data_IF_850343675439
#
_entry.id   IF_850343675439
#
_cell.length_a   1.000
_cell.length_b   1.000
_cell.length_c   1.000
_cell.angle_alpha   90.00
_cell.angle_beta   90.00
_cell.angle_gamma   90.00
#
_symmetry.space_group_name_H-M   'P 1'
#
loop_
_entity.id
_entity.type
_entity.pdbx_description
1 polymer ?
#
# COMPACT_ATOMS: atom_id res chain seq x y z
N UNK A 1 10.23 19.04 -14.25
CA UNK A 1 9.70 19.45 -13.47
C UNK A 1 7.86 19.15 -13.46
N UNK A 2 7.64 17.49 -13.26
CA UNK A 2 5.95 17.75 -13.16
C UNK A 2 5.90 17.55 -11.99
N UNK A 3 4.94 18.95 -11.55
CA UNK A 3 4.06 18.88 -9.99
C UNK A 3 3.16 17.61 -10.39
N UNK A 4 3.59 16.88 -9.43
CA UNK A 4 2.79 15.62 -8.98
C UNK A 4 1.74 16.07 -8.35
N UNK A 5 0.22 16.30 -9.26
CA UNK A 5 -1.09 16.28 -8.80
C UNK A 5 -1.25 15.21 -7.74
N UNK A 6 -0.70 15.40 -6.46
CA UNK A 6 -0.56 13.99 -5.53
C UNK A 6 -2.11 14.73 -4.80
N UNK A 7 -2.85 13.48 -4.51
CA UNK A 7 -4.13 13.26 -3.99
C UNK A 7 -3.26 13.24 -2.58
N UNK A 8 -4.27 13.59 -0.97
CA UNK A 8 -3.58 13.42 0.10
C UNK A 8 -3.56 11.86 0.47
N UNK A 9 -2.30 11.20 1.12
CA UNK A 9 -2.14 9.75 1.38
C UNK A 9 -3.23 9.46 2.73
N UNK A 10 -3.49 10.70 3.40
CA UNK A 10 -4.49 10.51 4.35
C UNK A 10 -5.86 9.89 4.03
N UNK A 11 -6.70 10.47 2.90
CA UNK A 11 -7.58 10.25 2.30
C UNK A 11 -7.61 8.78 1.27
N UNK A 12 -6.20 8.32 0.37
CA UNK A 12 -5.94 7.41 -0.16
C UNK A 12 -6.06 5.88 0.66
N UNK A 13 -5.26 6.03 2.29
CA UNK A 13 -5.26 5.00 2.89
C UNK A 13 -7.11 4.83 3.85
N UNK A 14 -7.52 5.75 4.03
CA UNK A 14 -9.03 5.56 4.86
C UNK A 14 -9.78 5.32 3.90
N UNK A 15 -9.78 5.84 2.56
CA UNK A 15 -10.56 5.07 1.48
C UNK A 15 -10.18 3.48 0.99
N UNK A 16 -9.24 3.44 1.20
CA UNK A 16 -8.54 1.72 1.20
C UNK A 16 -9.19 0.75 2.03
N UNK A 17 -8.98 1.41 3.28
CA UNK A 17 -9.60 0.53 4.54
C UNK A 17 -10.74 0.29 4.83
N UNK A 18 -11.98 1.56 4.05
CA UNK A 18 -13.07 1.86 4.58
C UNK A 18 -13.70 0.74 3.50
N UNK A 19 -13.33 0.84 2.24
CA UNK A 19 -14.01 -0.10 0.86
C UNK A 19 -13.44 -1.77 1.03
N UNK A 20 -12.15 -1.58 1.21
CA UNK A 20 -11.73 -2.74 1.31
C UNK A 20 -12.13 -3.52 2.01
N UNK A 21 -12.90 -3.20 3.88
CA UNK A 21 -13.38 -4.03 4.14
C UNK A 21 -15.00 -4.04 3.70
N UNK A 22 -15.84 -3.68 3.26
CA UNK A 22 -17.00 -3.07 2.90
C UNK A 22 -17.23 -4.08 1.77
N UNK A 23 -16.52 -3.88 0.75
CA UNK A 23 -16.61 -4.87 -0.78
C UNK A 23 -16.65 -6.27 -0.07
N UNK A 24 -16.58 -6.90 0.62
CA UNK A 24 -16.67 -7.78 1.21
C UNK A 24 -17.85 -8.60 1.75
N UNK A 25 -18.51 -7.07 2.54
CA UNK A 25 -19.97 -7.54 2.93
C UNK A 25 -20.83 -7.11 1.70
N UNK A 26 -20.47 -6.25 0.87
CA UNK A 26 -21.79 -5.74 0.15
C UNK A 26 -21.80 -6.65 -0.93
N UNK A 27 -23.12 -6.73 -1.88
CA UNK A 27 -23.27 -7.83 -2.83
C UNK A 27 -23.77 -7.00 -3.70
N UNK A 28 -23.11 -6.11 -3.99
CA UNK A 28 -24.28 -4.70 -5.05
C UNK A 28 -22.85 -4.59 -5.99
N UNK A 29 -23.22 -5.64 -7.08
CA UNK A 29 -22.40 -5.46 -8.84
C UNK A 29 -21.88 -3.93 -8.71
N UNK A 30 -23.60 -3.15 -9.04
CA UNK A 30 -23.15 -1.69 -9.62
C UNK A 30 -22.33 -0.49 -8.53
N UNK A 31 -22.18 -0.92 -6.94
CA UNK A 31 -21.25 -0.09 -6.69
C UNK A 31 -19.57 -0.55 -6.93
N UNK A 32 -19.62 -2.00 -7.03
CA UNK A 32 -18.18 -2.53 -7.26
C UNK A 32 -17.53 -1.85 -8.38
N UNK A 33 -18.54 -1.72 -9.49
CA UNK A 33 -18.16 -0.48 -10.66
C UNK A 33 -18.06 0.77 -10.71
N UNK A 34 -19.23 1.59 -9.56
CA UNK A 34 -18.52 3.10 -9.62
C UNK A 34 -17.49 3.02 -8.73
N UNK A 35 -16.62 2.07 -7.83
CA UNK A 35 -16.18 2.58 -6.94
C UNK A 35 -14.46 2.34 -7.76
N UNK A 36 -14.55 0.99 -8.66
CA UNK A 36 -13.82 1.25 -9.97
C UNK A 36 -13.28 2.60 -10.90
N UNK A 37 -14.78 2.37 -11.33
CA UNK A 37 -14.32 4.13 -11.97
C UNK A 37 -14.16 5.54 -10.69
N UNK A 38 -14.65 5.49 -9.58
CA UNK A 38 -13.80 6.56 -8.90
C UNK A 38 -11.79 6.18 -8.35
N UNK A 39 -11.30 4.79 -8.62
CA UNK A 39 -10.18 4.41 -8.19
C UNK A 39 -9.55 4.52 -9.61
N UNK A 40 -10.36 4.59 -11.36
CA UNK A 40 -9.32 4.33 -12.69
C UNK A 40 -9.08 6.30 -12.44
N UNK A 41 -10.18 6.49 -12.07
CA UNK A 41 -10.08 8.52 -12.29
C UNK A 41 -8.67 9.16 -11.58
N UNK A 42 -8.68 8.58 -10.33
CA UNK A 42 -7.34 8.59 -9.50
C UNK A 42 -6.13 8.61 -9.62
N UNK A 43 -5.71 7.14 -10.48
CA UNK A 43 -4.87 6.25 -11.28
C UNK A 43 -4.42 7.21 -12.55
N UNK A 44 -5.63 8.03 -13.10
CA UNK A 44 -5.59 9.18 -14.51
C UNK A 44 -4.93 10.15 -14.42
N UNK A 45 -5.59 10.63 -13.13
CA UNK A 45 -5.02 12.34 -12.23
C UNK A 45 -3.53 12.15 -11.71
N UNK A 46 -3.13 11.38 -11.19
CA UNK A 46 -1.54 10.34 -11.38
C UNK A 46 -0.70 10.71 -12.32
N UNK A 47 -1.25 10.70 -13.15
CA UNK A 47 -0.71 10.13 -14.71
C UNK A 47 -0.03 8.61 -14.76
N UNK A 48 -0.53 8.02 -14.29
CA UNK A 48 0.23 6.04 -13.83
C UNK A 48 -0.82 5.74 -15.34
N UNK A 49 -1.10 6.33 -16.36
CA UNK A 49 -2.18 5.57 -17.15
C UNK A 49 -1.31 3.70 -17.43
N UNK A 50 -0.16 3.74 -17.94
CA UNK A 50 0.11 2.53 -18.38
C UNK A 50 0.06 1.21 -16.94
N UNK A 51 -0.33 1.75 -16.06
CA UNK A 51 -0.80 0.94 -14.69
C UNK A 51 -2.21 0.80 -14.68
N UNK A 52 -2.80 1.71 -14.83
CA UNK A 52 -4.27 1.71 -15.00
C UNK A 52 -5.11 0.88 -16.72
N UNK A 53 -3.96 0.82 -17.40
CA UNK A 53 -4.77 -0.20 -18.67
C UNK A 53 -4.16 -1.41 -18.40
N UNK A 54 -3.03 -1.51 -17.33
CA UNK A 54 -3.18 -3.27 -16.65
C UNK A 54 -4.43 -3.76 -16.16
N UNK A 55 -4.75 -2.83 -15.08
CA UNK A 55 -5.87 -3.18 -14.41
C UNK A 55 -7.08 -2.95 -15.17
N UNK A 56 -7.40 -2.16 -16.16
CA UNK A 56 -8.11 -2.27 -16.64
C UNK A 56 -8.09 -3.46 -17.26
N UNK A 57 -7.42 -4.00 -17.80
CA UNK A 57 -7.55 -5.52 -18.66
C UNK A 57 -7.89 -6.00 -18.25
N UNK A 58 -7.26 -6.51 -16.88
CA UNK A 58 -7.32 -7.81 -15.87
C UNK A 58 -9.00 -7.76 -15.34
N UNK A 59 -9.30 -6.24 -14.76
CA UNK A 59 -10.50 -6.08 -14.95
C UNK A 59 -11.76 -6.90 -15.96
N UNK A 60 -12.37 -6.44 -16.58
CA UNK A 60 -12.36 -6.96 -17.79
C UNK A 60 -12.55 -8.24 -18.33
N UNK A 61 -10.86 -8.97 -18.15
CA UNK A 61 -10.94 -10.36 -18.33
C UNK A 61 -11.64 -11.12 -17.06
N UNK A 62 -11.70 -10.65 -16.34
CA UNK A 62 -12.53 -11.47 -14.91
C UNK A 62 -14.03 -10.82 -14.88
N UNK A 63 -14.99 -9.71 -15.58
CA UNK A 63 -15.98 -9.51 -15.72
C UNK A 63 -16.68 -10.35 -16.91
N UNK A 64 -15.70 -10.48 -17.95
CA UNK A 64 -15.66 -11.69 -19.25
C UNK A 64 -16.10 -12.71 -18.21
N UNK A 65 -15.63 -13.66 -17.48
CA UNK A 65 -15.40 -14.68 -16.80
C UNK A 65 -16.58 -15.20 -16.05
N UNK A 66 -16.90 -14.16 -15.11
CA UNK A 66 -17.64 -14.09 -14.13
C UNK A 66 -19.21 -13.86 -15.37
N UNK A 67 -19.14 -13.02 -16.39
CA UNK A 67 -20.76 -13.07 -16.88
C UNK A 67 -21.34 -13.67 -17.67
N UNK A 68 -20.01 -14.02 -19.00
CA UNK A 68 -20.22 -14.85 -19.87
C UNK A 68 -19.93 -16.09 -20.12
N UNK A 69 -19.01 -16.71 -18.99
CA UNK A 69 -19.03 -18.01 -19.17
C UNK A 69 -20.19 -18.75 -18.38
N UNK A 70 -20.97 -19.46 -19.10
CA UNK A 70 -21.46 -20.64 -18.11
C UNK A 70 -21.04 -21.48 -17.96
N UNK A 71 -19.88 -21.48 -16.93
CA UNK A 71 -19.40 -22.21 -16.21
C UNK A 71 -20.23 -23.77 -15.97
N UNK A 72 -19.76 -25.20 -16.65
CA UNK A 72 -20.57 -26.27 -16.52
C UNK A 72 -20.92 -26.15 -14.52
N UNK A 73 -21.74 -26.94 -14.05
CA UNK A 73 -21.63 -27.18 -12.28
C UNK A 73 -20.70 -27.96 -11.68
N UNK A 74 -19.41 -28.49 -12.60
CA UNK A 74 -18.24 -28.91 -12.15
C UNK A 74 -17.28 -28.22 -10.97
N UNK A 75 -17.13 -28.64 -10.07
CA UNK A 75 -16.00 -28.84 -8.82
C UNK A 75 -15.32 -27.71 -9.44
N UNK A 76 -14.41 -27.57 -10.40
CA UNK A 76 -13.45 -26.99 -10.68
C UNK A 76 -13.85 -25.68 -11.49
N UNK A 77 -15.05 -25.82 -12.05
CA UNK A 77 -15.46 -24.53 -12.66
C UNK A 77 -15.84 -23.86 -11.71
N UNK A 78 -16.33 -24.05 -10.49
CA UNK A 78 -17.39 -23.31 -10.00
C UNK A 78 -16.13 -22.84 -9.53
N UNK A 79 -14.73 -23.09 -8.93
CA UNK A 79 -13.61 -22.67 -8.12
C UNK A 79 -13.17 -21.52 -8.83
N UNK A 80 -13.22 -21.48 -10.38
CA UNK A 80 -12.56 -20.99 -10.91
C UNK A 80 -13.56 -19.49 -11.54
N UNK A 81 -14.68 -19.58 -11.24
CA UNK A 81 -16.00 -18.76 -10.85
C UNK A 81 -15.63 -17.93 -9.77
N UNK A 82 -15.31 -18.63 -8.69
CA UNK A 82 -15.31 -17.78 -7.43
C UNK A 82 -14.08 -17.24 -6.82
N UNK A 83 -12.75 -17.22 -7.90
CA UNK A 83 -11.58 -16.50 -7.73
C UNK A 83 -11.99 -15.48 -9.20
N UNK A 84 -12.36 -15.85 -9.67
CA UNK A 84 -12.54 -14.29 -10.68
C UNK A 84 -13.51 -13.47 -9.95
N UNK A 85 -14.69 -13.71 -9.68
CA UNK A 85 -15.90 -13.27 -8.56
C UNK A 85 -14.97 -12.50 -7.42
N UNK A 86 -14.13 -12.83 -6.73
CA UNK A 86 -12.83 -12.39 -5.77
C UNK A 86 -12.22 -11.37 -6.26
N UNK A 87 -11.54 -11.76 -7.32
CA UNK A 87 -10.39 -10.73 -7.82
C UNK A 87 -11.44 -9.36 -8.64
N UNK A 88 -12.26 -9.43 -9.23
CA UNK A 88 -13.41 -8.52 -9.83
C UNK A 88 -13.30 -7.49 -8.53
N UNK A 89 -13.94 -8.15 -7.24
CA UNK A 89 -14.36 -7.25 -6.10
C UNK A 89 -12.82 -6.76 -5.61
N UNK A 90 -12.07 -7.21 -5.66
CA UNK A 90 -10.37 -6.94 -4.96
C UNK A 90 -10.05 -5.97 -5.83
N UNK A 91 -9.86 -6.37 -7.15
CA UNK A 91 -9.41 -4.92 -8.16
C UNK A 91 -8.87 -3.46 -7.88
N UNK A 92 -10.14 -3.04 -7.43
CA UNK A 92 -10.20 -1.45 -6.96
C UNK A 92 -9.15 -1.52 -5.55
N UNK A 93 -9.36 -2.12 -4.77
CA UNK A 93 -8.28 -1.96 -3.85
C UNK A 93 -6.92 -2.11 -4.02
N UNK A 94 -6.96 -3.37 -4.92
CA UNK A 94 -4.89 -3.67 -5.28
C UNK A 94 -4.66 -2.52 -6.12
N UNK A 95 -5.74 -1.59 -6.96
CA UNK A 95 -5.47 -0.65 -7.84
C UNK A 95 -5.12 0.60 -7.02
N UNK A 96 -5.75 0.87 -5.83
CA UNK A 96 -5.23 2.07 -4.66
C UNK A 96 -3.91 1.60 -4.11
N UNK A 97 -3.52 0.57 -3.77
CA UNK A 97 -2.84 -0.05 -3.12
C UNK A 97 -1.20 0.28 -3.72
N UNK A 98 -1.51 -0.70 -5.02
CA UNK A 98 -0.25 -0.78 -5.71
C UNK A 98 -0.10 1.11 -5.64
N UNK A 99 -0.67 1.69 -5.85
CA UNK A 99 -0.06 3.26 -5.56
C UNK A 99 0.32 3.76 -4.61
N UNK A 100 -0.43 3.00 -2.92
CA UNK A 100 0.04 3.84 -1.59
C UNK A 100 2.04 2.62 -2.27
N UNK A 101 1.99 1.82 -2.67
CA UNK A 101 3.43 0.78 -1.81
C UNK A 101 4.21 1.87 -3.18
N UNK A 102 3.79 1.80 -4.22
CA UNK A 102 5.11 2.23 -5.53
C UNK A 102 5.39 3.85 -5.46
N UNK A 103 4.17 4.46 -5.63
CA UNK A 103 4.69 6.08 -5.30
C UNK A 103 4.97 6.75 -4.50
N UNK A 104 4.29 6.42 -3.66
CA UNK A 104 4.35 7.35 -2.15
C UNK A 104 5.54 7.30 -1.66
N UNK A 105 6.32 8.52 -1.30
CA UNK A 105 7.29 9.17 -0.42
C UNK A 105 7.22 8.13 1.00
N UNK A 106 8.14 7.74 2.04
CA UNK A 106 8.50 7.15 3.40
C UNK A 106 7.82 8.25 4.11
N UNK A 107 8.71 9.77 3.71
CA UNK A 107 7.94 10.96 4.61
C UNK A 107 6.69 11.05 4.65
N UNK A 108 5.70 10.53 3.67
CA UNK A 108 4.41 10.90 3.45
C UNK A 108 3.67 10.37 4.92
N UNK A 109 4.19 8.71 4.44
CA UNK A 109 3.59 7.76 5.22
C UNK A 109 3.90 7.76 6.53
N UNK A 110 5.03 8.80 7.11
CA UNK A 110 4.96 8.94 8.35
C UNK A 110 4.42 10.07 8.75
N UNK A 111 4.33 10.95 8.29
CA UNK A 111 3.14 11.92 8.51
C UNK A 111 1.74 11.20 8.91
N UNK A 112 1.29 10.79 7.71
CA UNK A 112 -0.25 10.25 8.23
C UNK A 112 -0.35 8.96 9.05
N UNK A 113 1.32 8.22 9.77
CA UNK A 113 0.96 7.69 10.74
C UNK A 113 1.19 8.58 12.06
N UNK A 114 1.70 9.35 12.32
CA UNK A 114 1.93 10.61 13.18
C UNK A 114 -0.18 10.93 13.01
N UNK A 115 -0.95 11.12 12.22
CA UNK A 115 -2.33 11.79 12.19
C UNK A 115 -3.44 10.69 12.41
N UNK A 116 -2.99 9.57 12.23
CA UNK A 116 -3.74 8.75 13.38
C UNK A 116 -3.70 8.00 14.64
N UNK A 117 -3.61 9.34 15.46
CA UNK A 117 -3.61 9.03 16.60
C UNK A 117 -2.62 8.24 17.39
N UNK A 118 -1.64 7.45 16.98
CA UNK A 118 -0.32 6.51 17.54
C UNK A 118 0.23 7.14 18.52
N UNK A 119 0.58 6.86 19.74
CA UNK A 119 1.43 7.61 20.72
C UNK A 119 2.80 7.56 20.37
N UNK A 120 3.26 8.92 21.31
CA UNK A 120 4.94 9.51 21.09
C UNK A 120 5.94 8.33 20.92
N UNK A 121 5.71 7.35 21.41
CA UNK A 121 6.57 6.13 21.65
C UNK A 121 6.49 5.38 19.97
N UNK A 122 5.00 5.30 20.14
CA UNK A 122 4.52 4.41 18.43
C UNK A 122 5.19 4.79 17.38
N UNK A 123 4.87 6.15 16.90
CA UNK A 123 5.55 6.90 16.24
C UNK A 123 6.74 7.20 16.07
N UNK A 124 7.19 7.55 17.20
CA UNK A 124 8.75 7.15 16.72
C UNK A 124 9.39 6.11 15.90
N UNK A 125 9.40 5.13 16.92
CA UNK A 125 9.58 3.60 16.60
C UNK A 125 9.52 3.45 15.34
N UNK A 126 8.46 3.90 14.67
CA UNK A 126 7.79 3.58 13.01
C UNK A 126 8.33 4.80 12.25
N UNK A 127 8.71 5.47 12.50
CA UNK A 127 9.53 6.61 11.80
C UNK A 127 10.81 6.11 11.41
N UNK A 128 11.40 5.62 12.61
CA UNK A 128 13.00 5.13 12.64
C UNK A 128 13.05 3.57 11.59
N UNK A 129 11.74 2.65 11.75
CA UNK A 129 11.90 2.29 10.89
C UNK A 129 11.75 2.30 9.61
N UNK A 130 10.37 3.20 9.24
CA UNK A 130 10.39 3.57 7.74
C UNK A 130 11.48 4.08 7.52
N UNK A 131 12.65 4.72 8.17
CA UNK A 131 13.66 5.41 7.54
C UNK A 131 15.12 3.59 7.41
N UNK A 132 14.76 2.81 8.58
CA UNK A 132 15.70 2.15 8.03
C UNK A 132 15.57 0.98 7.01
N UNK A 133 14.49 1.23 6.85
CA UNK A 133 14.07 -0.08 5.61
C UNK A 133 15.07 0.05 4.17
N UNK A 134 14.81 1.78 3.70
CA UNK A 134 15.87 1.70 2.53
C UNK A 134 16.93 1.37 2.74
N UNK A 135 17.47 2.05 3.97
CA UNK A 135 19.33 1.68 4.55
C UNK A 135 19.75 1.06 4.28
N UNK A 136 18.71 -0.49 4.87
CA UNK A 136 19.25 -1.58 5.04
C UNK A 136 18.94 -2.36 3.59
N UNK A 137 18.10 -2.12 2.63
CA UNK A 137 18.32 -2.80 1.44
C UNK A 137 19.53 -1.90 0.58
N UNK A 138 19.72 -0.71 0.87
CA UNK A 138 21.46 -0.45 0.27
C UNK A 138 22.50 -1.19 0.65
N UNK A 139 22.55 -1.08 2.01
CA UNK A 139 23.55 -1.97 2.78
C UNK A 139 23.79 -3.39 2.26
N UNK A 140 22.57 -3.90 1.82
CA UNK A 140 22.14 -5.38 1.74
C UNK A 140 22.79 -5.52 0.17
N UNK A 141 22.64 -4.75 -0.49
CA UNK A 141 22.80 -4.35 -2.08
C UNK A 141 24.62 -4.20 -2.18
N UNK A 142 25.14 -3.63 -1.22
CA UNK A 142 27.04 -2.85 -1.11
C UNK A 142 27.23 -4.45 -0.53
N UNK A 143 26.79 -5.39 0.53
CA UNK A 143 27.11 -6.40 1.20
C UNK A 143 27.10 -7.39 -0.42
N UNK A 144 26.03 -7.95 -0.68
CA UNK A 144 26.11 -8.71 -2.07
C UNK A 144 27.28 -8.28 -2.87
N UNK A 145 27.64 -7.34 -3.37
CA UNK A 145 28.24 -6.80 -4.58
C UNK A 145 29.43 -7.33 -4.05
N UNK A 146 29.98 -6.99 -2.77
CA UNK A 146 31.16 -7.16 -2.25
C UNK A 146 31.71 -8.37 -2.25
N UNK A 147 30.67 -9.55 -1.80
CA UNK A 147 30.36 -10.84 -1.95
C UNK A 147 30.87 -11.52 -3.02
N UNK A 148 30.04 -10.69 -4.08
CA UNK A 148 30.69 -11.10 -5.96
C UNK A 148 32.17 -10.50 -5.89
N UNK A 149 32.60 -9.44 -5.31
CA UNK A 149 33.83 -8.99 -6.06
C UNK A 149 34.98 -10.14 -5.36
N UNK A 150 34.72 -11.06 -4.30
CA UNK A 150 35.44 -11.95 -4.08
C UNK A 150 35.11 -13.52 -4.44
N UNK A 151 34.83 -13.24 -5.74
CA UNK A 151 33.94 -14.89 -6.20
C UNK A 151 33.09 -15.67 -5.15
N UNK A 152 32.33 -15.17 -3.87
CA UNK A 152 31.67 -15.68 -3.40
C UNK A 152 30.35 -15.82 -4.12
N UNK A 153 29.78 -17.14 -4.78
CA UNK A 153 29.12 -16.77 -5.20
C UNK A 153 27.31 -17.53 -3.97
N UNK A 154 26.66 -16.79 -3.86
CA UNK A 154 25.67 -17.01 -2.72
C UNK A 154 24.13 -17.77 -3.65
N UNK A 155 24.95 -18.98 -4.09
CA UNK A 155 23.57 -19.68 -4.43
C UNK A 155 22.87 -20.43 -3.25
N UNK A 156 21.71 -20.68 -3.71
CA UNK A 156 20.60 -21.14 -2.64
C UNK A 156 20.72 -22.07 -2.49
N UNK A 157 21.63 -23.09 -3.25
CA UNK A 157 22.22 -24.64 -2.84
C UNK A 157 22.77 -24.81 -1.72
N UNK A 158 23.49 -24.16 -1.15
CA UNK A 158 24.49 -24.32 0.31
C UNK A 158 23.87 -23.27 1.43
N UNK A 159 23.05 -23.47 2.13
CA UNK A 159 22.31 -23.09 2.89
C UNK A 159 23.18 -22.40 3.99
N UNK A 160 23.86 -23.34 4.92
CA UNK A 160 24.79 -23.37 5.69
C UNK A 160 25.73 -22.24 5.34
N UNK A 161 26.57 -22.29 3.99
CA UNK A 161 27.89 -21.06 3.41
C UNK A 161 27.04 -19.73 3.39
N UNK A 162 25.62 -19.61 2.72
CA UNK A 162 24.84 -18.46 2.51
C UNK A 162 24.42 -17.86 4.18
N UNK A 163 23.91 -18.52 5.27
CA UNK A 163 23.83 -17.98 6.70
C UNK A 163 25.43 -17.53 7.26
N UNK A 164 26.33 -18.32 6.83
CA UNK A 164 27.67 -17.52 7.41
C UNK A 164 28.16 -16.28 6.77
N UNK A 165 28.29 -16.54 5.40
CA UNK A 165 28.64 -14.98 4.84
C UNK A 165 27.95 -14.43 3.87
N UNK A 166 26.85 -14.69 4.55
CA UNK A 166 25.61 -13.52 3.71
C UNK A 166 24.85 -12.96 4.97
N UNK A 167 23.87 -13.78 5.55
CA UNK A 167 22.98 -13.35 6.46
C UNK A 167 23.47 -13.23 7.86
N UNK A 168 24.96 -14.01 8.73
CA UNK A 168 25.69 -12.93 9.39
C UNK A 168 26.00 -12.19 9.40
N UNK A 169 26.58 -11.38 8.14
CA UNK A 169 27.14 -9.79 8.33
C UNK A 169 26.26 -9.02 8.06
N UNK A 170 24.92 -9.51 7.48
CA UNK A 170 24.03 -8.03 6.98
C UNK A 170 22.95 -7.99 8.28
N UNK A 171 23.29 -9.13 9.57
CA UNK A 171 22.12 -8.82 10.55
C UNK A 171 23.51 -7.72 11.35
N UNK A 172 24.37 -7.90 11.86
CA UNK A 172 25.45 -6.92 12.32
C UNK A 172 25.36 -5.99 12.34
N UNK A 173 25.68 -5.55 10.37
CA UNK A 173 25.43 -4.49 10.04
C UNK A 173 24.10 -3.79 10.08
N UNK A 174 22.88 -4.48 10.18
CA UNK A 174 21.88 -3.97 10.48
C UNK A 174 21.53 -3.49 12.02
N UNK A 175 22.12 -4.35 12.86
CA UNK A 175 22.61 -3.86 14.10
C UNK A 175 22.83 -2.77 14.82
N UNK A 176 24.32 -1.97 13.97
CA UNK A 176 24.81 -1.07 14.18
C UNK A 176 24.00 0.15 13.41
N UNK A 177 23.77 0.17 12.13
CA UNK A 177 22.41 0.94 11.83
C UNK A 177 21.58 1.17 12.73
N UNK A 178 21.11 0.32 13.11
CA UNK A 178 19.69 0.72 13.89
C UNK A 178 20.24 1.45 15.57
N UNK A 179 21.85 0.96 15.90
CA UNK A 179 22.14 1.48 17.19
C UNK A 179 22.58 3.06 16.67
N UNK A 180 23.25 3.19 15.51
CA UNK A 180 23.81 4.87 15.71
C UNK A 180 22.31 5.55 14.96
N UNK A 181 21.17 5.17 14.75
CA UNK A 181 19.83 6.17 14.13
C UNK A 181 19.37 6.40 15.75
N UNK A 182 19.21 5.67 16.53
CA UNK A 182 18.86 5.37 17.92
C UNK A 182 19.81 6.52 18.32
N UNK A 183 21.13 6.57 18.70
CA UNK A 183 22.29 7.36 19.16
C UNK A 183 21.91 8.74 18.09
N UNK A 184 21.58 8.95 17.21
CA UNK A 184 21.71 10.24 16.65
C UNK A 184 20.22 11.38 16.76
N UNK A 185 19.31 10.03 17.53
CA UNK A 185 17.99 10.40 17.39
C UNK A 185 17.79 10.50 19.24
N UNK A 186 18.65 10.05 20.23
CA UNK A 186 18.91 10.19 21.56
C UNK A 186 19.72 12.12 21.67
N UNK A 187 20.70 12.04 20.70
CA UNK A 187 21.33 13.44 20.65
C UNK A 187 20.21 14.56 20.15
N UNK A 188 19.71 14.69 19.21
CA UNK A 188 18.47 15.32 18.71
C UNK A 188 17.29 15.58 19.75
N UNK A 189 17.49 14.96 21.11
CA UNK A 189 16.20 14.79 21.92
C UNK A 189 14.78 14.41 21.42
N UNK A 190 14.82 13.62 20.63
CA UNK A 190 13.76 13.15 19.90
C UNK A 190 12.45 12.93 20.50
N UNK A 191 12.78 12.29 21.91
CA UNK A 191 11.28 12.21 22.85
C UNK A 191 11.51 12.35 23.47
N UNK A 192 12.24 13.86 24.19
CA UNK A 192 11.84 14.98 25.11
C UNK A 192 10.87 15.72 24.55
N UNK A 193 10.49 16.29 22.86
CA UNK A 193 9.68 17.08 22.73
C UNK A 193 8.43 16.51 22.26
N UNK A 194 7.06 17.01 23.19
CA UNK A 194 5.80 17.02 23.43
C UNK A 194 5.24 17.13 21.80
N UNK A 195 5.38 18.28 21.31
CA UNK A 195 4.93 18.43 19.79
C UNK A 195 6.26 18.10 18.77
N UNK A 196 6.45 16.76 17.99
CA UNK A 196 7.19 16.33 16.93
C UNK A 196 6.10 16.87 15.73
N UNK A 197 6.12 18.00 15.26
CA UNK A 197 5.64 18.66 14.49
C UNK A 197 6.39 18.02 12.99
N UNK A 198 5.36 17.26 12.39
CA UNK A 198 5.93 16.72 10.93
C UNK A 198 5.76 18.12 9.79
N UNK A 199 7.22 18.17 9.37
CA UNK A 199 7.43 18.92 8.80
C UNK A 199 6.68 18.92 7.36
N UNK A 200 6.17 17.89 6.97
CA UNK A 200 5.42 17.49 5.55
C UNK A 200 3.91 17.72 6.27
N UNK A 201 3.73 19.06 6.00
CA UNK A 201 2.18 19.29 6.30
C UNK A 201 1.55 19.67 5.07
N UNK A 202 1.05 18.47 4.60
CA UNK A 202 0.29 19.04 3.01
C UNK A 202 -1.57 19.30 3.46
N UNK A 203 -1.59 20.75 3.21
CA UNK A 203 -2.74 21.22 3.24
C UNK A 203 -4.18 20.29 2.08
N UNK A 204 -5.25 20.17 2.88
CA UNK A 204 -6.02 19.30 1.59
C UNK A 204 -6.72 20.17 0.76
N UNK A 205 -6.61 19.61 -0.37
CA UNK A 205 -7.21 19.80 -1.58
C UNK A 205 -8.03 19.91 -2.02
N UNK A 206 -8.96 20.52 -2.83
CA UNK A 206 -10.01 20.22 -3.21
C UNK A 206 -10.69 18.91 -3.56
N UNK A 207 -9.56 18.66 -4.45
CA UNK A 207 -9.67 17.14 -5.31
C UNK A 207 -10.02 16.24 -3.48
N UNK A 208 -9.03 16.86 -2.70
CA UNK A 208 -9.17 15.64 -1.49
C UNK A 208 -10.93 16.19 -0.97
N UNK A 209 -11.39 16.91 -0.78
CA UNK A 209 -12.81 17.30 -0.63
C UNK A 209 -13.67 16.24 -1.57
N UNK A 210 -13.47 16.67 -2.77
CA UNK A 210 -14.67 15.92 -3.84
C UNK A 210 -14.55 14.34 -3.10
N UNK A 211 -13.47 14.37 -3.35
CA UNK A 211 -12.94 11.93 -2.90
C UNK A 211 -13.43 11.69 -1.83
N UNK A 212 -13.77 12.90 -0.50
CA UNK A 212 -14.25 12.70 0.57
C UNK A 212 -15.55 12.36 0.50
N UNK A 213 -16.29 13.41 -0.04
CA UNK A 213 -18.04 13.75 -0.58
C UNK A 213 -18.40 12.59 -1.32
N UNK A 214 -17.79 11.92 -1.79
CA UNK A 214 -17.92 10.56 -3.43
C UNK A 214 -18.32 9.59 -2.40
N UNK A 215 -16.91 9.64 -1.25
CA UNK A 215 -16.70 8.55 0.29
C UNK A 215 -17.94 8.42 0.29
N UNK A 216 -18.44 9.77 1.33
CA UNK A 216 -19.85 9.14 2.15
C UNK A 216 -21.17 8.82 1.63
N UNK A 217 -21.16 9.45 0.48
CA UNK A 217 -22.46 9.33 -0.51
C UNK A 217 -22.83 7.65 -1.13
N UNK A 218 -21.28 6.98 -1.64
CA UNK A 218 -20.89 5.57 -1.64
C UNK A 218 -21.56 4.73 0.02
N UNK A 219 -20.65 5.12 0.58
CA UNK A 219 -21.33 4.43 2.25
C UNK A 219 -22.68 4.91 2.69
N UNK A 220 -23.35 5.75 2.13
CA UNK A 220 -24.80 5.90 2.53
C UNK A 220 -25.62 5.16 1.55
N UNK A 221 -25.41 5.35 0.33
CA UNK A 221 -25.83 4.45 -0.91
C UNK A 221 -25.94 2.95 -0.44
N UNK A 222 -24.72 2.29 0.87
CA UNK A 222 -24.97 1.02 1.31
C UNK A 222 -25.99 1.28 2.47
N UNK A 223 -25.68 2.15 3.22
CA UNK A 223 -26.68 2.27 4.12
C UNK A 223 -28.19 2.02 4.15
N UNK A 224 -28.42 2.99 2.83
CA UNK A 224 -30.15 3.68 2.21
C UNK A 224 -30.36 2.13 1.75
N UNK A 225 -29.50 1.09 0.64
CA UNK A 225 -29.92 -0.09 0.55
C UNK A 225 -30.64 -1.10 1.67
N UNK A 226 -30.16 -0.52 3.38
CA UNK A 226 -30.37 -1.41 4.35
C UNK A 226 -31.87 -1.35 4.94
N UNK A 227 -31.87 0.55 4.45
CA UNK A 227 -33.36 1.03 4.96
C UNK A 227 -34.24 0.55 4.02
N UNK A 228 -34.22 0.81 3.22
CA UNK A 228 -35.50 0.41 2.08
C UNK A 228 -35.85 -1.43 2.46
N UNK A 229 -35.43 -2.04 3.28
CA UNK A 229 -35.62 -3.69 3.79
C UNK A 229 -36.56 -3.72 4.75
N UNK A 230 -36.22 -2.85 5.73
CA UNK A 230 -37.08 -2.73 6.82
C UNK A 230 -37.99 -1.90 6.64
#
# INVERSE_FOLDING_TARGET
MIEQRRINLFVLIFMNLIFGTLILVWNNFKLDMIYFCICSLILIYSGKTKRFIKFLIFYLICLYIVFYIKLPDDSFFSFIGFISYSNVKMCPTYMIASFIVLDIRTSELIYVLGKLGFGKKIRFACTITLKFIPIYFAEKRIIKNALKLRGIDVSFTKPIKRFEYYIVPTLFRASNIANEMTESAYTRCAMCTDNMNSIYYKKFDIVDFILIVMLILLVASWGGGFIDKI
#
